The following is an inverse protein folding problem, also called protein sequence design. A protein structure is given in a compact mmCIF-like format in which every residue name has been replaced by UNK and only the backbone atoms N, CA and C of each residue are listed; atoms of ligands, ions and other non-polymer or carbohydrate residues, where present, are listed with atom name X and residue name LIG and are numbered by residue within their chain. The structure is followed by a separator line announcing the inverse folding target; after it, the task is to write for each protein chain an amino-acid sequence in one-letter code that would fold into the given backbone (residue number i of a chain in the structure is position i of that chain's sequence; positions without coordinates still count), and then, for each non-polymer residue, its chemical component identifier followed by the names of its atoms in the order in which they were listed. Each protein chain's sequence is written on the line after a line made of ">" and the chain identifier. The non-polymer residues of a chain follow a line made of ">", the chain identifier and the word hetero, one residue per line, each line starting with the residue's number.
data_IF_683746460887
#
_entry.id   IF_683746460887
#
_cell.length_a   1.000
_cell.length_b   1.000
_cell.length_c   1.000
_cell.angle_alpha   90.00
_cell.angle_beta   90.00
_cell.angle_gamma   90.00
#
_symmetry.space_group_name_H-M   'P 1'
#
loop_
_entity.id
_entity.type
_entity.pdbx_description
1 polymer ?
#
# COMPACT_ATOMS: atom_id res chain seq x y z
N UNK A 1 -0.52 16.30 -15.76
CA UNK A 1 -0.89 15.19 -14.61
C UNK A 1 -0.39 15.24 -13.43
N UNK A 2 -1.38 15.48 -12.40
CA UNK A 2 -0.77 15.22 -11.07
C UNK A 2 0.14 13.80 -10.27
N UNK A 3 1.24 13.85 -10.29
CA UNK A 3 2.10 12.42 -10.01
C UNK A 3 2.35 13.33 -8.57
N UNK A 4 2.59 12.50 -7.63
CA UNK A 4 3.21 12.16 -6.17
C UNK A 4 4.69 11.90 -6.64
N UNK A 5 5.70 12.86 -6.43
CA UNK A 5 7.30 13.05 -6.90
C UNK A 5 7.80 12.52 -5.11
N UNK A 6 8.99 12.46 -5.53
CA UNK A 6 9.93 13.00 -4.36
C UNK A 6 11.31 12.48 -4.81
N UNK A 7 12.31 13.31 -4.20
CA UNK A 7 13.59 13.35 -4.36
C UNK A 7 14.36 11.61 -4.14
N UNK A 8 15.60 11.33 -4.41
CA UNK A 8 15.92 9.92 -4.07
C UNK A 8 16.40 10.13 -2.67
N UNK A 9 16.85 10.99 -2.24
CA UNK A 9 17.06 11.10 -0.30
C UNK A 9 15.99 11.23 0.51
N UNK A 10 14.58 11.55 -0.03
CA UNK A 10 13.09 11.75 0.24
C UNK A 10 12.98 9.93 0.37
N UNK A 11 12.95 9.46 -0.80
CA UNK A 11 12.70 8.41 -1.27
C UNK A 11 13.32 6.93 -0.11
N UNK A 12 15.07 7.34 -0.09
CA UNK A 12 15.25 6.15 1.24
C UNK A 12 15.00 6.61 2.61
N UNK A 13 14.41 7.68 2.61
CA UNK A 13 14.08 8.02 4.54
C UNK A 13 12.61 7.61 4.42
N UNK A 14 11.80 6.89 3.03
CA UNK A 14 10.19 6.63 2.86
C UNK A 14 9.99 5.48 3.99
N UNK A 15 10.59 5.08 4.06
CA UNK A 15 10.55 3.81 4.76
C UNK A 15 9.79 4.06 5.95
N UNK A 16 10.51 4.46 7.02
CA UNK A 16 10.18 5.21 8.38
C UNK A 16 8.53 5.68 8.54
N UNK A 17 8.51 6.52 7.57
CA UNK A 17 6.66 6.92 7.24
C UNK A 17 6.04 5.81 7.07
N UNK A 18 6.12 4.81 6.16
CA UNK A 18 5.58 3.88 6.16
C UNK A 18 5.52 3.11 7.36
N UNK A 19 6.47 2.53 8.05
CA UNK A 19 6.52 2.18 9.05
C UNK A 19 5.85 2.77 10.14
N UNK A 20 5.72 3.23 10.33
CA UNK A 20 4.57 4.59 11.78
C UNK A 20 3.19 4.40 10.85
N UNK A 21 3.01 4.47 9.36
CA UNK A 21 1.61 4.64 8.54
C UNK A 21 0.88 3.05 8.93
N UNK A 22 2.09 2.25 9.13
CA UNK A 22 1.26 0.26 9.04
C UNK A 22 1.43 0.29 10.75
N UNK A 23 1.51 1.01 11.71
CA UNK A 23 1.72 0.98 12.97
C UNK A 23 0.56 0.53 13.52
N UNK A 24 -0.74 1.32 13.42
CA UNK A 24 -2.26 0.31 13.99
C UNK A 24 -2.46 -1.22 13.59
N UNK A 25 -1.58 -1.76 11.92
CA UNK A 25 -1.99 -2.68 11.98
C UNK A 25 -1.14 -3.73 12.12
N UNK A 26 0.05 -3.61 12.87
CA UNK A 26 1.11 -4.44 13.06
C UNK A 26 0.92 -4.64 14.49
N UNK A 27 1.20 -6.41 14.17
CA UNK A 27 1.75 -6.85 15.65
C UNK A 27 3.14 -6.10 16.54
N UNK A 28 3.94 -5.50 16.20
CA UNK A 28 5.29 -4.75 16.22
C UNK A 28 4.06 -3.22 17.32
N UNK A 29 4.72 -2.83 18.13
CA UNK A 29 4.11 -1.72 18.60
C UNK A 29 4.59 0.06 18.06
N UNK A 30 5.63 -0.24 17.16
CA UNK A 30 6.59 0.64 16.49
C UNK A 30 5.86 -0.06 15.19
N UNK A 31 5.17 -0.68 14.50
CA UNK A 31 5.10 -0.82 13.10
C UNK A 31 6.04 -2.07 13.15
N UNK A 32 5.70 -2.47 11.68
CA UNK A 32 6.95 -3.93 10.91
C UNK A 32 8.02 -3.19 10.40
N UNK A 33 8.70 -4.19 10.59
CA UNK A 33 10.42 -3.58 10.06
C UNK A 33 10.02 -3.53 8.32
N UNK A 34 11.29 -2.65 8.05
CA UNK A 34 11.08 -2.34 5.94
C UNK A 34 12.01 -2.44 5.61
N UNK A 35 11.85 -2.55 4.36
CA UNK A 35 13.25 -2.58 3.27
C UNK A 35 13.26 -2.10 2.32
N UNK A 36 14.11 -1.98 1.36
CA UNK A 36 14.09 -1.19 0.00
C UNK A 36 14.62 -2.14 -1.10
N UNK A 37 13.83 -2.53 -2.38
CA UNK A 37 14.41 -3.24 -3.15
C UNK A 37 14.81 -2.25 -4.30
N UNK A 38 15.99 -1.38 -4.93
CA UNK A 38 16.33 -0.86 -5.94
C UNK A 38 16.99 -1.26 -7.12
N UNK A 39 16.36 -0.65 -8.54
CA UNK A 39 17.24 -0.54 -9.75
C UNK A 39 17.33 0.60 -10.15
N UNK A 40 18.13 0.54 -11.42
CA UNK A 40 17.78 1.98 -12.27
C UNK A 40 16.93 2.72 -12.72
N UNK A 41 15.47 2.22 -12.91
CA UNK A 41 14.23 2.88 -13.43
C UNK A 41 13.62 2.35 -12.23
N UNK A 42 13.02 1.74 -11.02
CA UNK A 42 12.81 1.44 -10.09
C UNK A 42 13.31 1.55 -8.23
N UNK A 43 12.12 1.14 -7.88
CA UNK A 43 12.66 1.83 -6.31
C UNK A 43 11.21 1.24 -5.50
N UNK A 44 11.71 0.32 -4.89
CA UNK A 44 10.72 -0.30 -4.71
C UNK A 44 10.91 0.03 -2.25
N UNK A 45 9.70 0.56 -1.75
CA UNK A 45 9.80 0.38 -0.31
C UNK A 45 8.86 -0.43 0.37
N UNK A 46 9.05 -1.36 0.69
CA UNK A 46 8.08 -2.53 1.70
C UNK A 46 8.55 -3.05 2.55
N UNK A 47 7.10 -3.36 3.86
CA UNK A 47 7.32 -3.99 5.08
C UNK A 47 7.74 -5.50 4.80
N UNK A 48 8.26 -5.59 6.31
CA UNK A 48 8.29 -7.13 6.57
C UNK A 48 8.59 -7.65 7.83
N UNK A 49 8.42 -8.75 8.32
CA UNK A 49 9.20 -9.55 9.37
C UNK A 49 9.76 -10.25 9.34
N UNK A 50 11.39 -10.13 10.08
CA UNK A 50 12.49 -11.29 9.99
C UNK A 50 13.30 -10.75 9.01
N UNK A 51 13.72 -12.19 8.18
CA UNK A 51 14.43 -12.11 7.36
C UNK A 51 13.51 -11.99 5.79
N UNK A 52 12.92 -10.69 5.10
CA UNK A 52 12.32 -11.25 3.74
C UNK A 52 13.32 -12.15 2.49
N UNK A 53 12.30 -12.87 1.83
CA UNK A 53 12.97 -13.22 0.37
C UNK A 53 13.69 -12.21 -0.15
N UNK A 54 14.72 -12.54 -0.93
CA UNK A 54 15.26 -11.58 -1.80
C UNK A 54 14.24 -11.42 -3.24
N UNK A 55 13.83 -12.88 -3.57
CA UNK A 55 13.46 -13.32 -4.69
C UNK A 55 12.18 -12.35 -5.32
N UNK A 56 11.11 -11.95 -4.26
CA UNK A 56 9.90 -10.74 -4.61
C UNK A 56 9.79 -10.09 -3.50
N UNK A 57 9.50 -8.92 -3.59
CA UNK A 57 9.04 -7.58 -2.44
C UNK A 57 7.57 -8.57 -2.04
N UNK A 58 6.76 -9.05 -3.40
CA UNK A 58 5.43 -9.68 -2.86
C UNK A 58 5.40 -10.81 -1.94
N UNK A 59 6.24 -11.40 -1.68
CA UNK A 59 6.27 -12.16 -0.56
C UNK A 59 6.73 -11.00 0.94
N UNK A 60 6.87 -10.20 0.98
CA UNK A 60 7.16 -9.67 2.23
C UNK A 60 6.05 -9.43 3.10
N UNK A 61 6.29 -10.24 4.15
CA UNK A 61 4.84 -10.32 5.02
C UNK A 61 5.09 -9.69 6.39
N UNK A 62 4.14 -9.33 7.10
CA UNK A 62 4.51 -8.89 8.59
C UNK A 62 3.53 -9.61 9.35
N UNK A 63 3.22 -9.66 10.74
CA UNK A 63 2.40 -10.42 11.18
C UNK A 63 1.24 -9.00 11.54
N UNK A 64 0.04 -9.28 11.74
CA UNK A 64 -0.87 -8.28 12.19
C UNK A 64 -1.36 -8.79 13.13
N UNK A 65 -1.53 -7.95 14.17
CA UNK A 65 -2.02 -7.60 15.39
C UNK A 65 -3.01 -9.00 16.05
N UNK A 66 -4.06 -9.14 15.04
CA UNK A 66 -4.59 -10.50 15.61
C UNK A 66 -3.98 -11.53 15.10
N UNK A 67 -3.99 -12.42 15.61
CA UNK A 67 -4.58 -14.27 15.33
C UNK A 67 -3.98 -14.29 14.03
N UNK A 68 -3.77 -15.57 13.07
CA UNK A 68 -4.12 -16.48 11.74
C UNK A 68 -4.03 -15.07 11.03
N UNK A 69 -3.79 -13.77 10.71
CA UNK A 69 -3.18 -12.54 9.68
C UNK A 69 -2.13 -12.32 9.57
N UNK A 70 -1.10 -11.90 8.47
CA UNK A 70 -0.47 -11.69 8.09
C UNK A 70 -1.02 -10.11 6.76
N UNK A 71 0.12 -9.45 6.75
CA UNK A 71 -0.37 -8.18 5.35
C UNK A 71 1.10 -8.30 5.15
N UNK A 72 1.14 -7.69 3.50
CA UNK A 72 1.79 -7.37 2.93
C UNK A 72 1.65 -5.49 2.39
N UNK A 73 2.57 -4.89 2.72
CA UNK A 73 2.34 -3.26 1.96
C UNK A 73 3.85 -2.99 1.14
N UNK A 74 3.64 -2.30 0.41
CA UNK A 74 4.79 -1.99 -0.59
C UNK A 74 4.61 -0.38 -1.43
N UNK A 75 5.34 0.48 -1.46
CA UNK A 75 5.25 1.44 -2.31
C UNK A 75 6.13 0.92 -3.23
N UNK A 76 5.65 1.33 -4.80
CA UNK A 76 6.27 1.07 -6.03
C UNK A 76 6.72 2.93 -6.73
N UNK A 77 8.13 3.51 -7.05
CA UNK A 77 8.54 4.32 -7.29
C UNK A 77 9.19 3.93 -8.72
N UNK A 78 8.77 5.12 -9.61
CA UNK A 78 9.21 4.70 -10.78
C UNK A 78 10.31 5.75 -11.13
N UNK A 79 11.53 5.91 -11.53
CA UNK A 79 12.61 6.73 -11.83
C UNK A 79 12.05 7.76 -13.44
N UNK A 80 12.15 8.85 -13.37
CA UNK A 80 11.57 10.00 -14.62
C UNK A 80 12.83 10.99 -14.32
N UNK A 81 12.69 11.83 -16.18
CA UNK A 81 13.25 12.97 -15.77
C UNK A 81 12.72 13.92 -16.58
N UNK A 82 12.81 15.32 -16.21
CA UNK A 82 11.68 16.40 -16.96
C UNK A 82 12.83 17.50 -16.53
N UNK A 83 13.08 18.27 -17.90
CA UNK A 83 14.55 19.35 -17.93
C UNK A 83 15.16 19.13 -16.95
N UNK A 84 15.95 17.90 -17.95
CA UNK A 84 17.18 17.52 -16.98
C UNK A 84 17.41 17.10 -15.48
N UNK A 85 16.56 17.20 -14.63
CA UNK A 85 16.16 16.92 -13.42
C UNK A 85 15.71 15.48 -12.95
N UNK A 86 16.28 14.37 -12.77
CA UNK A 86 15.99 13.23 -12.12
C UNK A 86 14.86 13.33 -10.83
N UNK A 87 13.48 13.05 -10.71
CA UNK A 87 12.56 12.46 -9.98
C UNK A 87 12.31 11.03 -9.66
N UNK A 88 11.62 10.72 -9.01
CA UNK A 88 11.03 9.27 -8.67
C UNK A 88 9.33 9.66 -7.83
N UNK A 89 8.53 8.92 -9.45
CA UNK A 89 7.15 9.30 -9.01
C UNK A 89 6.77 8.07 -8.42
N UNK A 90 5.31 8.14 -7.58
CA UNK A 90 4.82 7.04 -7.23
C UNK A 90 3.80 6.38 -8.15
N UNK A 91 4.68 5.23 -8.11
CA UNK A 91 3.23 4.08 -9.43
C UNK A 91 2.28 3.33 -8.10
N UNK A 92 2.69 2.62 -7.38
CA UNK A 92 1.62 2.08 -6.62
C UNK A 92 1.97 2.09 -5.20
N UNK A 93 0.68 2.26 -4.45
CA UNK A 93 0.64 2.11 -3.15
C UNK A 93 0.20 0.77 -2.34
N UNK A 94 0.19 -0.39 -2.35
CA UNK A 94 -0.32 -1.28 -1.87
C UNK A 94 -0.22 -1.81 -0.34
N UNK A 95 -1.49 -2.14 0.07
CA UNK A 95 -1.76 -2.97 1.56
C UNK A 95 -2.50 -4.35 1.16
N UNK A 96 -1.85 -5.27 1.09
CA UNK A 96 -3.09 -6.95 1.15
C UNK A 96 -2.91 -7.20 2.71
N UNK A 97 -4.22 -7.60 2.87
CA UNK A 97 -4.34 -8.18 4.49
C UNK A 97 -4.63 -9.91 3.78
N UNK A 98 -3.99 -11.23 4.72
CA UNK A 98 -4.20 -12.33 4.24
C UNK A 98 -4.45 -13.32 5.64
N UNK A 99 -5.68 -13.88 5.19
CA UNK A 99 -5.65 -14.91 5.97
C UNK A 99 -5.25 -16.08 6.20
N UNK A 100 -4.23 -16.92 6.95
CA UNK A 100 -3.52 -18.08 7.65
C UNK A 100 -4.67 -19.29 7.68
N UNK A 101 -4.98 -20.12 6.35
CA UNK A 101 -5.72 -20.90 6.21
C UNK A 101 -5.54 -22.62 6.41
N UNK A 102 -3.81 -22.66 6.34
CA UNK A 102 -3.19 -23.56 6.85
C UNK A 102 -1.72 -23.32 6.69
N UNK A 103 -0.80 -24.13 7.17
CA UNK A 103 0.87 -24.15 7.57
C UNK A 103 1.73 -23.62 6.42
N UNK A 104 1.15 -23.36 5.52
CA UNK A 104 1.90 -22.80 4.01
C UNK A 104 0.44 -21.83 3.22
N UNK A 105 -0.56 -21.82 3.76
CA UNK A 105 -1.50 -21.63 2.75
C UNK A 105 -1.83 -20.25 3.30
N UNK A 106 -2.59 -18.91 2.70
CA UNK A 106 -3.08 -17.77 3.21
C UNK A 106 -3.79 -17.72 1.96
N UNK A 107 -5.39 -16.68 2.45
CA UNK A 107 -6.11 -16.27 1.56
C UNK A 107 -6.29 -15.29 1.43
N UNK A 108 -5.70 -14.38 0.51
CA UNK A 108 -6.23 -12.97 0.41
C UNK A 108 -7.66 -12.31 0.74
N UNK A 109 -7.77 -11.88 1.86
CA UNK A 109 -8.78 -11.68 2.80
C UNK A 109 -9.60 -10.29 2.15
N UNK A 110 -8.44 -8.67 2.19
CA UNK A 110 -8.60 -7.53 2.01
C UNK A 110 -7.79 -6.88 1.19
N UNK A 111 -7.66 -5.65 0.65
CA UNK A 111 -6.73 -5.06 -0.31
C UNK A 111 -7.23 -3.81 -0.07
N UNK A 112 -6.15 -2.72 0.19
CA UNK A 112 -6.46 -1.23 0.09
C UNK A 112 -5.13 -1.04 -0.99
N UNK A 113 -5.37 -0.52 -2.01
CA UNK A 113 -4.60 0.23 -2.85
C UNK A 113 -5.04 1.43 -3.70
N UNK A 114 -3.58 1.94 -4.32
CA UNK A 114 -3.67 3.26 -4.66
C UNK A 114 -2.90 3.01 -6.20
N UNK A 115 -3.17 3.74 -7.35
CA UNK A 115 -2.53 3.83 -8.75
C UNK A 115 -2.87 5.09 -8.97
N UNK A 116 -1.89 6.09 -8.80
CA UNK A 116 -2.02 7.57 -8.73
C UNK A 116 -2.11 7.36 -10.36
N UNK A 117 -1.17 6.67 -10.90
CA UNK A 117 -0.81 7.27 -12.83
C UNK A 117 -1.56 6.37 -13.72
N UNK A 118 -3.13 5.64 -13.01
CA UNK A 118 -4.03 5.14 -13.82
C UNK A 118 -4.39 5.79 -15.46
N UNK A 119 -4.20 5.27 -16.25
CA UNK A 119 -4.57 6.21 -17.45
C UNK A 119 -5.67 6.88 -17.65
N UNK A 120 -5.87 7.69 -18.30
CA UNK A 120 -7.44 8.33 -19.06
C UNK A 120 -7.73 7.89 -19.79
N UNK A 121 -9.03 7.47 -19.56
CA UNK A 121 -9.73 6.37 -20.13
C UNK A 121 -9.32 4.85 -19.85
N UNK A 122 -8.64 4.65 -19.20
CA UNK A 122 -8.95 3.31 -18.24
C UNK A 122 -10.10 3.16 -17.67
N UNK A 123 -10.31 1.87 -17.81
CA UNK A 123 -11.89 1.34 -17.08
C UNK A 123 -11.74 1.86 -15.36
N UNK A 124 -12.77 2.36 -15.13
CA UNK A 124 -12.42 2.56 -13.78
C UNK A 124 -11.46 3.37 -13.19
N UNK A 125 -10.84 4.04 -14.02
CA UNK A 125 -10.15 5.25 -13.54
C UNK A 125 -9.86 6.09 -12.33
N UNK A 126 -11.63 6.10 -12.40
CA UNK A 126 -12.05 7.62 -11.24
C UNK A 126 -11.59 7.09 -10.21
N UNK A 127 -11.73 5.75 -9.38
CA UNK A 127 -11.66 5.20 -8.33
C UNK A 127 -10.52 4.48 -8.14
N UNK A 128 -9.49 4.00 -9.10
CA UNK A 128 -8.44 3.27 -8.99
C UNK A 128 -7.14 4.16 -8.16
N UNK A 129 -7.34 5.79 -9.09
CA UNK A 129 -6.16 6.53 -9.10
C UNK A 129 -5.65 7.32 -7.33
N UNK A 130 -7.13 7.16 -6.85
CA UNK A 130 -6.73 7.34 -5.02
C UNK A 130 -7.10 5.66 -4.11
N UNK A 131 -6.97 5.79 -2.59
CA UNK A 131 -6.91 4.85 -1.88
C UNK A 131 -8.50 4.21 -2.45
N UNK A 132 -7.97 2.70 -2.66
CA UNK A 132 -9.83 1.68 -2.79
C UNK A 132 -9.47 0.39 -2.30
N UNK A 133 -10.94 -0.01 -1.72
CA UNK A 133 -10.69 -1.18 -0.97
C UNK A 133 -10.84 -2.37 -2.45
N UNK A 134 -10.84 -3.58 -1.84
CA UNK A 134 -11.16 -4.58 -2.61
C UNK A 134 -11.37 -5.63 -1.33
N UNK A 135 -12.46 -6.39 -1.55
CA UNK A 135 -12.99 -7.17 -0.41
C UNK A 135 -13.25 -8.93 -1.02
N UNK A 136 -11.86 -9.04 -0.71
CA UNK A 136 -11.37 -10.47 -2.18
C UNK A 136 -11.95 -11.69 -0.85
N UNK A 137 -12.21 -12.06 0.47
CA UNK A 137 -12.74 -13.12 1.33
C UNK A 137 -14.44 -12.86 0.58
N UNK A 138 -14.97 -12.00 0.37
CA UNK A 138 -16.49 -11.96 -0.12
C UNK A 138 -16.77 -12.36 -1.57
N UNK A 139 -17.86 -13.25 -2.02
CA UNK A 139 -18.53 -13.62 -3.20
C UNK A 139 -18.57 -12.32 -4.16
N UNK A 140 -18.72 -13.14 -5.34
CA UNK A 140 -19.24 -12.10 -6.74
C UNK A 140 -20.08 -11.57 -6.33
N UNK A 141 -21.15 -10.57 -6.70
CA UNK A 141 -19.42 -9.60 -7.07
C UNK A 141 -18.59 -8.64 -6.60
N UNK A 142 -19.31 -8.66 -5.26
CA UNK A 142 -17.82 -8.13 -4.40
C UNK A 142 -16.61 -7.97 -4.03
N UNK A 143 -16.45 -9.05 -4.66
CA UNK A 143 -14.93 -9.61 -4.65
C UNK A 143 -14.32 -8.97 -5.66
N UNK A 144 -14.74 -8.58 -6.51
CA UNK A 144 -14.46 -7.75 -7.95
C UNK A 144 -14.93 -6.43 -7.84
N UNK A 145 -15.44 -5.68 -6.94
CA UNK A 145 -15.60 -4.40 -6.81
C UNK A 145 -14.78 -3.59 -6.27
N UNK A 146 -14.70 -2.11 -7.06
CA UNK A 146 -13.83 -1.30 -6.10
C UNK A 146 -14.41 -0.40 -5.18
N UNK A 147 -14.29 -0.29 -3.99
CA UNK A 147 -15.01 0.16 -3.44
C UNK A 147 -13.88 1.63 -3.28
N UNK A 148 -14.23 2.49 -3.43
CA UNK A 148 -13.56 4.68 -3.94
C UNK A 148 -13.34 4.75 -2.27
N UNK A 149 -12.30 5.32 -1.43
CA UNK A 149 -12.30 5.98 -0.15
C UNK A 149 -12.16 7.45 -0.38
N UNK A 150 -12.04 8.09 -1.74
CA UNK A 150 -11.86 9.18 -1.86
C UNK A 150 -12.06 9.71 -2.97
N UNK A 151 -12.97 8.71 -3.53
CA UNK A 151 -13.73 9.67 -5.01
C UNK A 151 -13.88 11.27 -5.80
N UNK A 152 -14.01 11.54 -4.61
CA UNK A 152 -14.03 13.23 -5.00
C UNK A 152 -13.50 14.24 -4.30
N UNK A 153 -11.99 13.61 -3.78
CA UNK A 153 -10.66 14.19 -3.51
C UNK A 153 -9.67 13.69 -4.21
N UNK A 154 -9.70 13.21 -5.09
CA UNK A 154 -8.26 12.38 -5.86
C UNK A 154 -7.45 13.28 -6.16
N UNK A 155 -7.31 14.51 -6.17
CA UNK A 155 -6.38 15.86 -6.68
C UNK A 155 -6.15 15.66 -5.52
N UNK A 156 -6.72 16.18 -4.69
CA UNK A 156 -6.29 16.74 -3.23
C UNK A 156 -4.95 15.79 -2.71
N UNK A 157 -5.44 14.48 -2.88
CA UNK A 157 -4.97 13.57 -2.35
C UNK A 157 -3.40 13.33 -3.01
N UNK A 158 -3.73 13.13 -4.42
CA UNK A 158 -2.59 13.19 -5.21
C UNK A 158 -1.48 14.40 -5.28
N UNK A 159 -2.02 15.45 -4.81
CA UNK A 159 -1.58 16.47 -4.57
C UNK A 159 -0.13 16.59 -3.82
N UNK A 160 0.55 15.73 -2.93
CA UNK A 160 1.76 15.01 -2.09
C UNK A 160 1.65 13.94 -2.01
N UNK A 161 2.68 13.65 -1.37
CA UNK A 161 2.82 12.19 -0.43
C UNK A 161 2.27 12.23 0.82
N UNK A 162 2.21 13.76 1.50
CA UNK A 162 2.07 13.27 3.10
C UNK A 162 0.22 13.42 3.24
N UNK A 163 -0.57 14.01 1.96
CA UNK A 163 -1.59 14.16 1.80
C UNK A 163 -2.34 12.72 1.50
N UNK A 164 -1.54 11.82 0.68
CA UNK A 164 -2.03 10.02 0.14
C UNK A 164 -1.40 9.85 1.68
N UNK A 165 -0.63 9.87 2.53
CA UNK A 165 -0.29 9.06 3.52
C UNK A 165 -1.17 9.50 4.53
N UNK A 166 -2.04 10.42 5.13
CA UNK A 166 -2.73 11.09 5.59
C UNK A 166 -3.85 9.86 5.19
N UNK A 167 -4.22 10.04 3.76
CA UNK A 167 -5.46 9.31 3.52
C UNK A 167 -5.35 8.00 3.93
N UNK A 168 -4.34 7.11 3.68
CA UNK A 168 -4.25 5.84 3.96
C UNK A 168 -4.03 6.14 5.43
N UNK A 169 -3.21 6.30 6.03
CA UNK A 169 -3.52 6.46 7.25
C UNK A 169 -5.07 6.08 8.24
N UNK A 170 -6.22 6.78 7.82
CA UNK A 170 -7.58 7.17 8.06
C UNK A 170 -7.76 6.11 7.68
N UNK A 171 -7.58 4.97 6.35
CA UNK A 171 -7.90 3.74 5.77
C UNK A 171 -7.40 3.05 7.03
N UNK A 172 -6.11 2.95 7.01
CA UNK A 172 -5.78 1.77 8.23
C UNK A 172 -6.72 2.04 9.43
N UNK A 173 -6.46 2.86 9.87
CA UNK A 173 -6.93 3.27 11.29
C UNK A 173 -8.71 2.38 11.10
N UNK A 174 -9.38 2.87 10.28
CA UNK A 174 -10.68 1.98 9.65
C UNK A 174 -10.81 0.89 9.66
N UNK A 175 -9.61 0.24 8.63
CA UNK A 175 -9.82 -1.50 8.52
C UNK A 175 -9.12 -1.79 10.18
N UNK A 176 -8.33 -1.67 10.95
CA UNK A 176 -7.85 -2.04 12.42
C UNK A 176 -9.56 -2.23 13.16
N UNK A 177 -10.26 -0.83 13.03
CA UNK A 177 -11.79 -0.57 13.74
C UNK A 177 -13.03 -1.37 13.35
N UNK A 178 -12.75 -1.21 12.29
CA UNK A 178 -14.32 -1.89 11.73
C UNK A 178 -14.32 -3.12 10.75
N UNK A 179 -12.73 -3.90 10.83
CA UNK A 179 -12.69 -5.06 9.73
C UNK A 179 -11.68 -5.81 10.63
N UNK A 180 -10.69 -5.56 11.61
CA UNK A 180 -9.98 -6.13 11.98
C UNK A 180 -10.02 -6.58 13.34
N UNK A 181 -10.35 -5.77 14.33
CA UNK A 181 -11.32 -5.61 15.69
C UNK A 181 -12.60 -6.41 15.75
N UNK A 182 -13.19 -6.26 14.92
CA UNK A 182 -14.58 -7.57 14.98
C UNK A 182 -14.28 -8.83 14.22
N UNK A 183 -12.90 -8.96 14.01
CA UNK A 183 -12.48 -10.24 14.08
C UNK A 183 -11.83 -10.96 15.40
N UNK A 184 -12.18 -10.38 16.54
CA UNK A 184 -10.76 -10.65 17.57
C UNK A 184 -11.76 -11.76 18.17
#
# INVERSE_FOLDING_TARGET
>A
MLRIQLGVHELRNRGEQVRQLLRPLSKRPGGPAWSTKSGTAEFIVGTHEGSPPQSSHQDWRFSVFIPNFRAMYFERWLRSQEDHREFWYLNRAYLDIYQIVGPTQENKFLCLHCDPNEPDGASHVLYKRGPHLHINAASYPISSAHIALNAGFVAEILSSTDSLTEAMRIAMVMLKEEVLDALR
#
